data_IF_353645612351
#
_entry.id   IF_353645612351
#
_cell.length_a   1.000
_cell.length_b   1.000
_cell.length_c   1.000
_cell.angle_alpha   90.00
_cell.angle_beta   90.00
_cell.angle_gamma   90.00
#
_symmetry.space_group_name_H-M   'P 1'
#
loop_
_entity.id
_entity.type
_entity.pdbx_description
1 polymer ?
#
# COMPACT_ATOMS: atom_id res chain seq x y z
N UNK A 1 24.81 -10.36 4.17
CA UNK A 1 25.63 -10.77 5.87
C UNK A 1 26.56 -8.98 5.27
N UNK A 2 26.96 -8.60 4.44
CA UNK A 2 28.10 -7.73 4.56
C UNK A 2 27.34 -6.51 5.35
N UNK A 3 26.04 -5.94 4.73
CA UNK A 3 25.93 -5.13 5.61
C UNK A 3 25.10 -5.21 7.21
N UNK A 4 25.06 -6.16 7.72
CA UNK A 4 24.97 -6.61 9.04
C UNK A 4 26.73 -6.59 9.61
N UNK A 5 27.53 -6.61 8.78
CA UNK A 5 29.42 -6.58 9.48
C UNK A 5 29.34 -4.95 9.47
N UNK A 6 28.91 -4.54 8.29
CA UNK A 6 29.00 -2.72 8.60
C UNK A 6 28.33 -2.12 9.99
N UNK A 7 27.19 -2.63 10.13
CA UNK A 7 26.17 -1.89 11.02
C UNK A 7 26.95 -2.35 12.38
N UNK A 8 27.27 -3.61 12.48
CA UNK A 8 27.90 -3.76 14.00
C UNK A 8 29.17 -4.71 13.38
N UNK A 9 29.89 -4.32 13.38
CA UNK A 9 31.54 -5.11 13.36
C UNK A 9 32.25 -5.57 14.27
N UNK A 10 31.34 -5.42 15.16
CA UNK A 10 31.96 -6.29 16.78
C UNK A 10 31.20 -7.63 17.17
N UNK A 11 29.96 -7.90 16.15
CA UNK A 11 29.31 -9.16 16.37
C UNK A 11 29.87 -10.30 15.34
N UNK A 12 30.05 -11.36 15.78
CA UNK A 12 30.62 -12.52 14.22
C UNK A 12 29.26 -13.27 14.20
N UNK A 13 28.84 -12.12 13.25
CA UNK A 13 27.46 -12.45 12.46
C UNK A 13 27.64 -13.94 11.90
N UNK A 14 28.47 -13.77 11.14
CA UNK A 14 28.91 -15.71 10.13
C UNK A 14 28.99 -16.51 11.27
N UNK A 15 29.39 -16.33 12.58
CA UNK A 15 29.45 -17.74 13.54
C UNK A 15 28.20 -18.62 13.87
N UNK A 16 26.73 -17.21 13.74
CA UNK A 16 25.61 -17.75 14.36
C UNK A 16 25.22 -18.98 12.91
N UNK A 17 24.74 -19.70 13.52
CA UNK A 17 23.92 -20.61 12.68
C UNK A 17 22.63 -19.88 12.05
N UNK A 18 22.24 -19.65 12.94
CA UNK A 18 20.39 -19.17 12.54
C UNK A 18 20.95 -17.51 11.53
N UNK A 19 21.86 -17.15 11.44
CA UNK A 19 22.00 -16.10 9.81
C UNK A 19 22.95 -17.00 9.00
N UNK A 20 23.15 -18.13 8.70
CA UNK A 20 23.59 -19.21 7.75
C UNK A 20 23.00 -18.75 6.33
N UNK A 21 23.55 -18.65 5.20
CA UNK A 21 22.86 -18.42 3.97
C UNK A 21 21.73 -19.94 3.56
N UNK A 22 20.44 -19.79 2.86
CA UNK A 22 19.73 -20.58 2.73
C UNK A 22 18.64 -21.18 4.37
N UNK A 23 19.18 -20.51 5.55
CA UNK A 23 18.05 -20.51 6.57
C UNK A 23 17.44 -19.59 6.32
N UNK A 24 16.00 -19.61 7.08
CA UNK A 24 14.67 -18.71 7.25
C UNK A 24 15.65 -17.43 8.08
N UNK A 25 15.43 -16.20 7.75
CA UNK A 25 15.91 -14.93 8.39
C UNK A 25 14.89 -15.37 9.61
N UNK A 26 15.38 -14.71 11.28
CA UNK A 26 14.72 -14.81 12.42
C UNK A 26 14.11 -13.84 12.52
N UNK A 27 13.60 -12.92 11.87
CA UNK A 27 12.98 -11.54 12.13
C UNK A 27 12.00 -11.25 12.81
N UNK A 28 12.11 -10.47 13.92
CA UNK A 28 11.51 -10.14 14.69
C UNK A 28 10.86 -8.22 14.70
N UNK A 29 9.59 -8.55 15.68
CA UNK A 29 9.29 -7.04 15.48
C UNK A 29 10.33 -5.91 15.67
N UNK A 30 11.06 -6.29 17.27
CA UNK A 30 12.06 -5.41 17.55
C UNK A 30 12.96 -4.99 16.23
N UNK A 31 13.00 -5.70 15.33
CA UNK A 31 14.10 -5.83 14.50
C UNK A 31 13.42 -4.54 13.73
N UNK A 32 12.71 -4.65 12.89
CA UNK A 32 11.54 -3.99 12.31
C UNK A 32 11.88 -2.07 12.94
N UNK A 33 11.14 -2.48 14.03
CA UNK A 33 11.19 -0.92 14.61
C UNK A 33 13.05 -0.48 14.97
N UNK A 34 13.62 -1.33 15.01
CA UNK A 34 15.09 -0.59 14.97
C UNK A 34 15.60 -0.36 13.62
N UNK A 35 15.24 -1.04 12.45
CA UNK A 35 15.35 -0.79 11.23
C UNK A 35 14.91 0.33 10.90
N UNK A 36 13.76 0.71 11.35
CA UNK A 36 12.96 2.31 10.74
C UNK A 36 13.71 2.78 11.14
N UNK A 37 14.28 3.27 12.47
CA UNK A 37 15.12 4.40 13.33
C UNK A 37 16.35 4.78 12.50
N UNK A 38 17.11 3.02 12.44
CA UNK A 38 18.75 3.25 11.69
C UNK A 38 17.99 4.35 10.26
N UNK A 39 17.36 3.71 9.31
CA UNK A 39 17.33 3.98 7.62
C UNK A 39 16.69 5.63 8.13
N UNK A 40 15.96 5.57 8.89
CA UNK A 40 15.43 7.06 8.83
C UNK A 40 16.34 8.08 9.62
N UNK A 41 17.10 7.85 9.93
CA UNK A 41 17.85 8.86 10.68
C UNK A 41 19.07 8.87 9.41
N UNK A 42 19.58 7.59 8.70
CA UNK A 42 20.36 7.63 7.81
C UNK A 42 20.01 8.46 6.30
N UNK A 43 18.74 8.84 6.48
CA UNK A 43 17.92 9.14 5.18
C UNK A 43 18.35 10.85 5.24
N UNK A 44 18.83 11.06 6.50
CA UNK A 44 18.71 12.90 6.60
C UNK A 44 17.90 13.47 6.81
N UNK A 45 16.33 12.77 6.31
CA UNK A 45 15.44 13.60 6.24
C UNK A 45 14.70 13.64 7.56
N UNK A 46 14.94 12.70 8.27
CA UNK A 46 14.01 12.68 9.71
C UNK A 46 14.62 13.28 10.58
N UNK A 47 14.43 13.91 11.48
CA UNK A 47 15.27 13.93 12.77
C UNK A 47 14.59 13.78 14.02
N UNK A 48 16.04 13.62 14.91
CA UNK A 48 15.61 12.80 16.28
C UNK A 48 14.15 12.95 17.06
N UNK A 49 13.62 14.02 16.82
CA UNK A 49 12.28 14.68 17.63
C UNK A 49 11.64 13.86 17.21
N UNK A 50 11.56 13.93 15.23
CA UNK A 50 9.92 13.58 14.27
C UNK A 50 10.20 11.88 14.86
N UNK A 51 12.07 11.24 14.79
CA UNK A 51 11.87 9.99 14.94
C UNK A 51 11.06 9.56 16.52
N UNK A 52 11.03 10.22 17.70
CA UNK A 52 10.44 9.83 18.80
C UNK A 52 9.00 10.01 18.90
N UNK A 53 8.67 11.51 18.02
CA UNK A 53 7.15 11.08 17.51
C UNK A 53 6.65 10.10 17.26
N UNK A 54 7.02 9.63 15.87
CA UNK A 54 6.75 8.13 14.67
C UNK A 54 6.76 7.07 15.99
N UNK A 55 7.74 6.91 16.46
CA UNK A 55 8.12 5.65 17.54
C UNK A 55 7.72 5.65 18.47
N UNK A 56 6.82 6.73 19.36
CA UNK A 56 6.41 6.87 20.31
C UNK A 56 7.31 6.74 21.28
N UNK A 57 8.96 7.14 21.63
CA UNK A 57 9.66 7.03 22.62
C UNK A 57 9.51 8.15 23.50
N UNK A 58 9.82 7.84 24.13
CA UNK A 58 9.33 8.74 25.94
C UNK A 58 10.52 9.79 25.68
N UNK A 59 11.78 9.70 25.54
CA UNK A 59 12.96 10.32 25.40
C UNK A 59 13.86 10.15 24.23
N UNK A 60 14.56 11.28 23.50
CA UNK A 60 15.00 11.48 22.40
C UNK A 60 16.65 10.56 22.81
N UNK A 61 16.67 10.16 23.69
CA UNK A 61 18.25 8.90 24.06
C UNK A 61 17.40 7.60 23.82
N UNK A 62 16.24 7.00 23.75
CA UNK A 62 15.73 6.56 23.27
C UNK A 62 15.67 6.09 22.15
N UNK A 63 15.47 7.43 20.79
CA UNK A 63 15.47 7.17 19.28
C UNK A 63 16.90 7.14 19.05
N UNK A 64 18.05 7.76 20.05
CA UNK A 64 19.72 7.58 19.44
C UNK A 64 20.06 6.42 19.67
N UNK A 65 19.10 6.04 20.67
CA UNK A 65 19.79 4.10 21.57
C UNK A 65 19.59 3.49 20.16
N UNK A 66 18.22 3.53 19.49
CA UNK A 66 17.56 2.79 18.57
C UNK A 66 18.00 2.91 17.23
N UNK A 67 18.67 3.97 16.63
CA UNK A 67 19.22 4.80 15.63
C UNK A 67 20.96 4.49 15.49
N UNK A 68 21.05 3.78 16.70
CA UNK A 68 22.66 3.46 16.57
C UNK A 68 23.09 2.22 15.67
N UNK A 69 24.54 3.19 15.16
CA UNK A 69 24.61 2.94 13.85
C UNK A 69 24.22 3.21 12.46
N UNK A 70 23.22 3.84 12.66
CA UNK A 70 22.86 5.00 11.62
C UNK A 70 23.55 5.36 10.52
N UNK A 71 24.59 5.69 10.94
CA UNK A 71 26.00 6.40 10.14
C UNK A 71 26.85 5.90 9.64
N UNK A 72 27.12 4.17 9.65
CA UNK A 72 27.63 2.92 8.87
C UNK A 72 26.01 2.20 7.78
N UNK A 73 24.88 2.67 8.36
CA UNK A 73 24.08 1.67 7.40
C UNK A 73 23.84 2.22 6.04
N UNK A 74 23.52 1.87 4.60
CA UNK A 74 23.53 2.24 3.48
C UNK A 74 22.43 3.59 3.34
N UNK A 75 22.58 4.44 2.71
CA UNK A 75 21.50 5.64 2.70
C UNK A 75 20.57 4.94 1.34
N UNK A 76 19.13 4.50 1.82
CA UNK A 76 18.17 3.86 0.86
C UNK A 76 17.72 5.12 -0.26
N UNK A 77 17.40 6.10 0.57
CA UNK A 77 16.67 7.11 -0.37
C UNK A 77 17.80 8.17 -1.20
N UNK A 78 19.29 8.03 -0.78
CA UNK A 78 20.07 8.90 -1.53
C UNK A 78 20.35 8.03 -3.24
N UNK A 79 20.13 8.73 -4.03
CA UNK A 79 20.37 8.50 -5.34
C UNK A 79 21.53 8.27 -5.29
N UNK A 80 22.20 7.53 -6.09
CA UNK A 80 23.78 7.00 -6.17
C UNK A 80 24.45 7.86 -7.19
N UNK A 81 23.86 8.87 -7.58
CA UNK A 81 24.24 9.77 -8.68
C UNK A 81 24.59 8.73 -10.04
N UNK A 82 23.47 9.06 -10.66
CA UNK A 82 23.63 8.09 -12.12
C UNK A 82 22.97 6.21 -11.59
N UNK A 83 22.58 5.55 -11.21
CA UNK A 83 22.38 4.13 -11.02
C UNK A 83 20.89 4.54 -10.67
N UNK A 84 20.09 3.64 -11.86
CA UNK A 84 18.74 2.48 -12.08
C UNK A 84 18.71 2.06 -10.92
N UNK A 85 19.96 1.36 -10.49
CA UNK A 85 20.23 0.42 -9.20
C UNK A 85 19.23 1.06 -7.88
N UNK A 86 19.30 2.46 -7.96
CA UNK A 86 18.73 3.18 -6.28
C UNK A 86 17.15 2.44 -6.17
N UNK A 87 17.25 2.11 -4.77
CA UNK A 87 16.11 1.36 -3.82
C UNK A 87 14.91 2.09 -4.37
N UNK A 88 14.63 3.65 -4.43
CA UNK A 88 13.62 4.42 -4.90
C UNK A 88 12.95 4.30 -6.75
N UNK A 89 14.45 4.19 -6.93
CA UNK A 89 13.58 3.80 -8.60
C UNK A 89 13.50 2.28 -8.72
N UNK A 90 14.15 1.82 -7.80
CA UNK A 90 13.70 -0.03 -8.03
C UNK A 90 11.96 0.11 -7.16
N UNK A 91 11.74 0.42 -6.49
CA UNK A 91 10.03 1.05 -5.42
C UNK A 91 9.64 0.99 -6.60
N UNK A 92 9.31 2.21 -7.32
CA UNK A 92 8.64 3.20 -8.26
C UNK A 92 8.16 2.17 -9.24
N UNK A 93 9.52 1.74 -10.16
CA UNK A 93 9.64 1.02 -11.09
C UNK A 93 8.66 0.12 -10.88
N UNK A 94 9.00 -1.17 -9.62
CA UNK A 94 7.82 -2.18 -9.10
C UNK A 94 6.61 -1.58 -9.18
N UNK A 95 6.05 -0.43 -8.12
CA UNK A 95 5.06 0.15 -8.50
C UNK A 95 4.03 0.23 -9.13
N UNK A 96 4.19 1.09 -10.33
CA UNK A 96 4.19 1.21 -11.76
C UNK A 96 3.65 -0.35 -12.26
N UNK A 97 4.67 -1.56 -12.23
CA UNK A 97 4.51 -3.13 -12.64
C UNK A 97 2.70 -3.44 -11.97
N UNK A 98 3.07 -3.12 -10.35
CA UNK A 98 1.61 -3.81 -9.42
C UNK A 98 0.54 -2.90 -9.95
N UNK A 99 0.81 -1.66 -9.96
CA UNK A 99 -0.38 -1.09 -10.43
C UNK A 99 -1.06 -1.14 -11.84
N UNK A 100 -0.24 -1.49 -12.93
CA UNK A 100 -0.60 -2.02 -13.99
C UNK A 100 -1.27 -3.51 -14.21
N UNK A 101 -0.66 -4.21 -13.11
CA UNK A 101 -0.61 -5.57 -13.18
C UNK A 101 -2.54 -5.26 -12.49
N UNK A 102 -2.27 -4.81 -11.50
CA UNK A 102 -4.05 -4.83 -10.12
C UNK A 102 -4.71 -3.89 -11.60
N UNK A 103 -4.31 -3.30 -12.17
CA UNK A 103 -5.73 -2.66 -13.17
C UNK A 103 -6.29 -3.72 -13.70
N UNK A 104 -5.39 -4.41 -14.61
CA UNK A 104 -5.41 -5.51 -15.65
C UNK A 104 -6.41 -6.51 -14.81
N UNK A 105 -6.02 -7.14 -13.51
CA UNK A 105 -6.81 -8.16 -13.21
C UNK A 105 -8.21 -7.46 -13.07
N UNK A 106 -7.81 -6.27 -12.09
CA UNK A 106 -9.31 -5.93 -11.22
C UNK A 106 -10.30 -5.43 -11.80
N UNK A 107 -9.66 -4.77 -13.37
CA UNK A 107 -11.07 -3.76 -13.74
C UNK A 107 -10.94 -4.13 -15.36
N UNK A 108 -10.19 -5.12 -15.92
CA UNK A 108 -10.33 -5.32 -17.71
C UNK A 108 -10.97 -6.65 -17.77
N UNK A 109 -9.82 -7.94 -17.02
CA UNK A 109 -10.34 -8.94 -16.73
C UNK A 109 -11.16 -9.72 -16.11
N UNK A 110 -11.66 -8.74 -15.44
CA UNK A 110 -12.67 -9.06 -14.51
C UNK A 110 -14.41 -9.37 -14.89
N UNK A 111 -15.05 -10.60 -14.46
CA UNK A 111 -16.33 -10.95 -15.29
C UNK A 111 -17.20 -9.90 -14.20
N UNK A 112 -16.91 -9.30 -13.29
CA UNK A 112 -17.77 -8.47 -12.31
C UNK A 112 -18.18 -6.69 -13.08
N UNK A 113 -19.60 -6.13 -13.02
CA UNK A 113 -20.03 -5.38 -13.85
C UNK A 113 -19.46 -4.45 -12.25
N UNK A 114 -18.20 -3.13 -13.23
CA UNK A 114 -17.98 -2.47 -12.29
C UNK A 114 -19.06 -1.28 -12.65
N UNK A 115 -19.08 -0.67 -10.63
CA UNK A 115 -19.53 0.71 -10.51
C UNK A 115 -19.07 2.02 -10.64
N UNK A 116 -19.50 2.64 -11.26
CA UNK A 116 -19.10 4.59 -11.71
C UNK A 116 -18.74 4.63 -12.85
N UNK A 117 -18.05 5.99 -12.98
CA UNK A 117 -18.14 6.15 -14.28
C UNK A 117 -16.84 5.70 -15.08
N UNK A 118 -16.04 5.36 -14.43
CA UNK A 118 -15.08 4.72 -15.06
C UNK A 118 -14.81 3.10 -15.28
N UNK A 119 -15.91 2.64 -14.50
CA UNK A 119 -16.31 1.41 -15.04
C UNK A 119 -17.38 1.06 -15.94
N UNK A 120 -18.35 2.26 -15.80
CA UNK A 120 -19.42 2.60 -17.14
C UNK A 120 -18.79 2.46 -18.29
N UNK A 121 -17.60 3.42 -18.12
CA UNK A 121 -16.02 3.40 -19.37
C UNK A 121 -16.27 1.95 -19.82
N UNK A 122 -15.46 1.37 -18.78
CA UNK A 122 -14.96 0.37 -19.40
C UNK A 122 -15.65 -1.17 -19.52
N UNK A 123 -17.33 -0.93 -19.40
CA UNK A 123 -18.16 -1.95 -19.97
C UNK A 123 -18.22 -1.93 -21.52
N UNK A 124 -18.34 -0.33 -21.94
CA UNK A 124 -18.27 -0.07 -23.15
C UNK A 124 -17.33 -0.37 -23.85
N UNK A 125 -15.89 -0.61 -23.82
CA UNK A 125 -14.76 -0.87 -24.52
C UNK A 125 -13.91 -2.01 -23.92
N UNK A 126 -14.16 -2.57 -22.96
CA UNK A 126 -13.13 -3.87 -22.70
C UNK A 126 -13.79 -5.20 -22.86
N UNK A 127 -15.10 -5.32 -23.02
CA UNK A 127 -15.91 -6.38 -23.58
C UNK A 127 -15.82 -6.85 -24.95
N UNK A 128 -15.23 -6.22 -25.87
CA UNK A 128 -15.22 -6.63 -27.56
C UNK A 128 -13.85 -6.49 -27.84
N UNK A 129 -12.72 -5.87 -27.07
CA UNK A 129 -11.26 -6.00 -27.47
C UNK A 129 -10.58 -7.26 -26.64
N UNK A 130 -10.92 -7.21 -25.20
CA UNK A 130 -10.05 -8.37 -24.23
C UNK A 130 -10.06 -9.49 -24.36
N UNK A 131 -10.98 -9.97 -24.59
CA UNK A 131 -11.55 -11.58 -25.19
C UNK A 131 -10.22 -12.59 -25.99
N UNK A 132 -9.95 -11.54 -26.59
CA UNK A 132 -9.41 -11.96 -27.77
C UNK A 132 -7.60 -11.92 -28.02
N UNK A 133 -6.92 -10.96 -26.71
CA UNK A 133 -5.91 -10.56 -26.51
C UNK A 133 -4.96 -11.34 -25.61
N UNK A 134 -3.88 -11.48 -25.89
CA UNK A 134 -3.41 -12.70 -24.75
C UNK A 134 -3.02 -11.61 -23.42
N UNK A 135 -3.30 -12.51 -22.11
CA UNK A 135 -2.82 -12.20 -20.83
C UNK A 135 -1.45 -11.07 -20.72
N UNK A 136 -0.42 -11.47 -21.55
CA UNK A 136 1.23 -10.72 -21.47
C UNK A 136 0.88 -9.61 -22.26
N UNK A 137 0.33 -9.53 -23.57
CA UNK A 137 0.33 -8.28 -24.61
C UNK A 137 -0.94 -7.46 -23.47
N UNK A 138 -1.77 -7.74 -23.15
CA UNK A 138 -2.80 -6.83 -22.32
C UNK A 138 -1.99 -5.95 -21.34
N UNK A 139 -0.72 -6.51 -20.44
CA UNK A 139 -0.68 -6.36 -19.39
C UNK A 139 0.99 -5.28 -20.04
N UNK A 140 1.43 -5.90 -20.85
CA UNK A 140 2.36 -4.79 -21.64
C UNK A 140 1.77 -3.80 -22.09
N UNK A 141 0.57 -3.83 -22.99
CA UNK A 141 -0.13 -2.62 -22.75
C UNK A 141 -0.16 -1.43 -22.04
N UNK A 142 -0.60 -1.72 -20.86
CA UNK A 142 -1.68 -1.52 -19.71
C UNK A 142 -0.30 -0.48 -18.92
N UNK A 143 0.68 -1.31 -18.84
CA UNK A 143 2.31 -0.80 -18.65
C UNK A 143 2.60 0.15 -19.05
N UNK A 144 2.69 0.29 -20.79
CA UNK A 144 3.08 1.55 -21.70
C UNK A 144 2.47 2.66 -21.30
N UNK A 145 1.14 2.42 -21.43
CA UNK A 145 -0.13 3.44 -21.10
C UNK A 145 -0.01 4.31 -19.56
N UNK A 146 0.67 3.79 -18.54
CA UNK A 146 0.97 3.85 -17.45
C UNK A 146 1.97 4.52 -17.66
N UNK A 147 2.95 3.87 -18.58
CA UNK A 147 4.58 4.91 -18.51
C UNK A 147 4.41 5.90 -19.32
N UNK A 148 3.58 6.53 -20.42
CA UNK A 148 3.10 7.32 -21.01
C UNK A 148 2.52 8.59 -20.29
N UNK A 149 1.61 8.10 -19.71
CA UNK A 149 0.62 8.65 -18.22
C UNK A 149 -0.69 8.92 -18.70
N UNK A 150 -1.13 8.20 -19.86
CA UNK A 150 -2.49 8.04 -20.34
C UNK A 150 -3.30 7.39 -19.45
N UNK A 151 -2.71 6.50 -18.66
CA UNK A 151 -3.82 6.09 -17.59
C UNK A 151 -2.71 5.95 -16.26
N UNK A 152 -3.25 6.39 -15.09
CA UNK A 152 -3.31 6.35 -13.88
C UNK A 152 -4.10 5.20 -12.96
N UNK A 153 -3.63 4.35 -12.28
CA UNK A 153 -4.63 3.33 -10.85
C UNK A 153 -3.92 3.55 -10.32
N UNK A 154 -4.68 3.57 -9.02
CA UNK A 154 -5.17 3.87 -7.73
C UNK A 154 -5.84 2.88 -6.99
N UNK A 155 -5.56 1.46 -6.19
CA UNK A 155 -5.96 0.95 -5.35
C UNK A 155 -6.98 1.64 -4.16
N UNK A 156 -8.42 1.52 -4.49
CA UNK A 156 -8.93 1.84 -3.35
C UNK A 156 -9.57 0.56 -2.36
N UNK A 157 -10.24 1.09 -0.92
CA UNK A 157 -10.75 -0.31 -0.30
C UNK A 157 -12.04 -0.47 -0.95
N UNK A 158 -12.91 0.05 -2.03
CA UNK A 158 -13.80 -0.13 -2.36
C UNK A 158 -13.87 -0.34 -4.66
N UNK A 159 -12.73 -0.41 -4.34
CA UNK A 159 -12.21 -0.75 -5.58
C UNK A 159 -11.26 -0.06 -6.35
N UNK A 160 -10.71 1.23 -6.82
CA UNK A 160 -9.83 1.66 -7.44
C UNK A 160 -10.14 2.89 -8.14
N UNK A 161 -9.32 3.93 -8.24
CA UNK A 161 -9.38 5.19 -8.71
C UNK A 161 -8.14 5.91 -9.58
N UNK A 162 -9.06 6.09 -10.98
CA UNK A 162 -8.30 6.43 -12.16
C UNK A 162 -7.52 8.12 -11.77
N UNK A 163 -8.16 9.25 -11.33
CA UNK A 163 -7.52 10.59 -11.22
C UNK A 163 -6.04 10.08 -10.51
N UNK A 164 -5.34 11.14 -11.26
CA UNK A 164 -3.85 11.35 -11.40
C UNK A 164 -3.91 12.54 -10.10
N UNK A 165 -4.61 13.22 -9.53
CA UNK A 165 -4.96 14.20 -8.77
C UNK A 165 -5.08 13.91 -7.13
N UNK A 166 -4.46 15.09 -6.40
CA UNK A 166 -4.66 14.67 -4.53
C UNK A 166 -6.31 14.54 -4.57
N UNK A 167 -6.81 13.55 -4.17
CA UNK A 167 -7.87 13.44 -3.66
C UNK A 167 -8.27 14.05 -2.37
N UNK A 168 -9.11 15.12 -2.31
CA UNK A 168 -9.73 15.70 -1.07
C UNK A 168 -10.69 14.95 -0.41
N UNK A 169 -11.57 14.22 -1.06
CA UNK A 169 -12.17 13.91 -0.60
C UNK A 169 -11.91 12.44 0.17
N UNK A 170 -10.54 11.57 0.16
CA UNK A 170 -10.07 10.65 0.75
C UNK A 170 -9.13 10.93 1.73
N UNK A 171 -9.08 12.47 2.68
CA UNK A 171 -8.09 12.41 3.42
C UNK A 171 -8.15 12.05 5.05
N UNK A 172 -9.50 11.32 5.27
CA UNK A 172 -9.34 10.61 7.09
C UNK A 172 -10.61 9.93 6.83
N UNK A 173 -10.17 8.31 6.06
CA UNK A 173 -11.49 6.70 6.14
C UNK A 173 -12.86 7.60 5.67
N UNK A 174 -13.08 8.15 5.57
CA UNK A 174 -14.56 8.26 4.28
C UNK A 174 -14.64 7.34 3.30
N UNK A 175 -15.00 6.39 3.39
CA UNK A 175 -15.68 4.97 2.41
C UNK A 175 -16.58 5.73 1.25
N UNK A 176 -17.11 5.98 1.34
CA UNK A 176 -18.12 7.36 0.73
C UNK A 176 -17.32 8.17 -0.27
N UNK A 177 -16.67 8.59 -0.25
CA UNK A 177 -16.28 9.96 -0.76
C UNK A 177 -15.75 9.17 -2.46
N UNK A 178 -15.81 7.72 -2.82
CA UNK A 178 -15.75 7.71 -4.08
C UNK A 178 -17.29 7.49 -4.58
N UNK A 179 -18.40 7.75 -4.14
CA UNK A 179 -19.43 7.94 -4.22
C UNK A 179 -20.01 9.31 -5.63
N UNK A 180 -20.38 8.73 -6.40
CA UNK A 180 -20.32 9.75 -7.37
C UNK A 180 -18.81 10.21 -8.52
N UNK A 181 -18.27 9.70 -7.87
CA UNK A 181 -16.78 10.35 -8.28
C UNK A 181 -16.67 10.03 -9.84
N UNK A 182 -16.32 10.96 -10.47
CA UNK A 182 -15.66 10.75 -11.86
C UNK A 182 -14.64 9.95 -12.30
N UNK A 183 -13.65 9.67 -11.51
CA UNK A 183 -12.72 8.76 -11.75
C UNK A 183 -12.61 7.59 -11.18
N UNK A 184 -13.67 7.50 -9.78
CA UNK A 184 -14.18 6.45 -9.51
C UNK A 184 -14.15 4.91 -10.29
N UNK A 185 -13.83 3.62 -9.98
CA UNK A 185 -13.93 2.38 -10.76
C UNK A 185 -14.55 1.56 -9.39
N UNK A 186 -15.66 1.25 -9.11
CA UNK A 186 -15.93 0.79 -7.71
C UNK A 186 -16.41 -0.92 -7.99
N UNK A 187 -15.71 -1.82 -7.44
CA UNK A 187 -15.92 -3.13 -7.43
C UNK A 187 -16.69 -3.93 -6.60
N UNK A 188 -17.64 -4.30 -6.79
CA UNK A 188 -18.98 -5.30 -6.01
C UNK A 188 -18.13 -5.97 -4.97
N UNK A 189 -17.27 -6.85 -5.40
CA UNK A 189 -16.82 -8.30 -4.16
C UNK A 189 -15.86 -7.45 -3.32
N UNK A 190 -14.95 -6.23 -3.60
CA UNK A 190 -14.45 -5.31 -2.54
C UNK A 190 -15.30 -5.24 -1.53
N UNK A 191 -16.44 -4.56 -1.94
CA UNK A 191 -17.41 -3.59 -1.27
C UNK A 191 -18.14 -4.99 -0.16
N UNK A 192 -18.34 -5.90 -0.58
CA UNK A 192 -18.97 -6.85 0.09
C UNK A 192 -17.91 -7.41 1.39
N UNK A 193 -16.69 -7.70 0.42
CA UNK A 193 -15.21 -8.09 1.44
C UNK A 193 -15.07 -6.81 2.45
N UNK A 194 -15.56 -5.93 2.38
CA UNK A 194 -15.23 -4.40 3.20
C UNK A 194 -16.02 -4.61 4.21
N UNK A 195 -17.90 -4.36 3.85
CA UNK A 195 -18.63 -4.73 5.28
C UNK A 195 -18.44 -5.95 5.83
N UNK A 196 -18.19 -7.06 5.34
CA UNK A 196 -18.00 -8.24 6.12
C UNK A 196 -16.44 -8.38 6.97
N UNK A 197 -15.33 -7.39 6.40
CA UNK A 197 -14.59 -7.28 7.56
C UNK A 197 -14.70 -6.13 8.53
N UNK A 198 -15.69 -5.36 8.19
CA UNK A 198 -15.85 -4.42 9.12
C UNK A 198 -17.00 -4.84 10.22
N UNK A 199 -17.97 -6.06 9.91
CA UNK A 199 -18.72 -7.32 11.01
C UNK A 199 -17.98 -7.52 11.97
N UNK A 200 -16.92 -8.01 11.23
CA UNK A 200 -16.33 -8.73 12.05
C UNK A 200 -15.09 -7.93 13.01
N UNK A 201 -14.88 -6.57 12.51
CA UNK A 201 -14.14 -5.42 13.50
C UNK A 201 -15.46 -5.11 14.85
N UNK A 202 -16.26 -4.55 14.46
CA UNK A 202 -17.54 -4.58 15.27
C UNK A 202 -18.07 -5.62 16.45
N UNK A 203 -17.79 -7.03 16.03
CA UNK A 203 -17.96 -7.88 16.98
C UNK A 203 -17.10 -7.83 18.01
N UNK A 204 -15.27 -7.81 17.36
CA UNK A 204 -14.64 -7.78 18.41
C UNK A 204 -14.39 -6.19 19.11
N UNK A 205 -15.13 -5.18 19.29
CA UNK A 205 -14.91 -4.24 20.11
C UNK A 205 -16.32 -4.60 21.25
N UNK A 206 -15.97 -4.03 22.59
CA UNK A 206 -16.93 -3.78 23.27
C UNK A 206 -17.89 -3.09 23.39
N UNK A 207 -18.51 -3.83 24.39
CA UNK A 207 -20.94 -3.71 24.06
C UNK A 207 -21.08 -2.60 23.89
N UNK A 208 -20.50 -1.65 25.08
CA UNK A 208 -20.59 -0.13 25.45
C UNK A 208 -19.00 0.98 25.02
N UNK A 209 -18.85 0.68 23.88
CA UNK A 209 -17.27 0.78 23.65
C UNK A 209 -17.52 1.99 22.95
N UNK A 210 -17.19 3.77 23.30
CA UNK A 210 -17.26 4.40 22.08
C UNK A 210 -16.63 4.40 20.74
N UNK A 211 -15.96 3.48 20.51
CA UNK A 211 -15.26 2.85 19.38
C UNK A 211 -16.37 1.97 18.84
N UNK A 212 -16.87 0.87 19.71
CA UNK A 212 -18.18 0.35 18.76
C UNK A 212 -19.33 0.83 18.03
N UNK A 213 -19.48 2.10 18.84
CA UNK A 213 -20.58 3.19 18.15
C UNK A 213 -19.85 3.90 16.78
N UNK A 214 -18.87 4.19 16.58
CA UNK A 214 -17.69 4.80 15.44
C UNK A 214 -18.16 3.30 14.53
N UNK A 215 -17.31 2.30 14.64
CA UNK A 215 -17.12 1.04 14.06
C UNK A 215 -18.78 0.64 13.46
N UNK A 216 -19.80 0.57 14.51
CA UNK A 216 -21.26 0.33 13.29
C UNK A 216 -21.69 2.10 13.05
N UNK A 217 -21.34 3.27 12.78
CA UNK A 217 -21.77 4.15 12.10
C UNK A 217 -20.80 3.65 10.95
N UNK A 218 -20.19 3.59 10.79
CA UNK A 218 -18.89 2.96 9.51
C UNK A 218 -19.47 1.56 8.95
N UNK A 219 -20.13 0.79 9.26
CA UNK A 219 -20.76 -0.32 8.96
C UNK A 219 -22.11 0.35 8.48
N UNK A 220 -22.73 0.73 8.34
CA UNK A 220 -23.77 1.13 8.40
C UNK A 220 -23.81 2.11 7.04
N UNK A 221 -22.90 3.27 7.20
CA UNK A 221 -22.44 3.79 5.72
C UNK A 221 -22.16 3.05 4.36
N UNK A 222 -21.58 2.28 5.08
CA UNK A 222 -20.83 1.22 4.02
C UNK A 222 -22.31 0.14 3.34
N UNK A 223 -22.80 -0.29 4.11
CA UNK A 223 -24.10 -0.70 4.09
C UNK A 223 -25.10 0.06 2.97
N UNK A 224 -25.41 1.15 3.08
CA UNK A 224 -25.92 2.54 2.64
C UNK A 224 -25.40 2.79 0.96
N UNK A 225 -24.29 2.49 0.78
CA UNK A 225 -23.45 2.73 -0.09
C UNK A 225 -23.61 1.69 -0.85
N UNK A 226 -23.49 0.30 0.04
CA UNK A 226 -24.02 -0.67 -1.34
C UNK A 226 -24.97 -0.67 -2.01
N UNK A 227 -26.15 -0.56 -0.76
CA UNK A 227 -27.94 -0.17 -1.75
C UNK A 227 -27.90 0.68 -2.61
N UNK A 228 -26.87 1.52 -2.08
CA UNK A 228 -26.98 3.20 -3.36
C UNK A 228 -27.01 2.53 -5.28
N UNK A 229 -25.68 1.70 -4.71
CA UNK A 229 -24.71 1.20 -6.07
C UNK A 229 -26.04 -0.18 -6.28
N UNK A 230 -26.76 -0.29 -5.38
CA UNK A 230 -27.37 -2.06 -6.21
C UNK A 230 -26.46 -3.12 -6.31
N UNK A 231 -25.56 -3.08 -4.92
CA UNK A 231 -24.77 -4.22 -4.87
C UNK A 231 -25.83 -4.84 -4.21
N UNK A 232 -26.06 -5.79 -4.26
CA UNK A 232 -26.91 -7.05 -3.44
C UNK A 232 -25.78 -7.48 -2.58
N UNK A 233 -25.63 -7.96 -1.35
CA UNK A 233 -25.24 -9.29 -0.31
C UNK A 233 -25.76 -10.39 -1.08
#
# INVERSE_FOLDING_TARGET
>A
MIELESMAPGRAWRALAEFSVGQPWPLTIHQIRRSTAIYAIRSGIVSLPALKHILHHITIEMSLYYARGSSFARDLLKESSNSKSAFVHVYQSAELQVRAWQYANEFILTDEVLHGPHGLWLKGKAKDSSKTIPYAELLEDTLKRMKRGELHYQPTPVGGCTSGEVCHKRISVNFLGCDGCKSAAIKPSKVLKLIEVQKVLVSHCDVDSPERNAENQTLFELTEFAQTMGISA
#
